data_IF_043891618879
#
_entry.id   IF_043891618879
#
_cell.length_a   1.000
_cell.length_b   1.000
_cell.length_c   1.000
_cell.angle_alpha   90.00
_cell.angle_beta   90.00
_cell.angle_gamma   90.00
#
_symmetry.space_group_name_H-M   'P 1'
#
loop_
_entity.id
_entity.type
_entity.pdbx_description
1 polymer ?
#
# COMPACT_ATOMS: atom_id res chain seq x y z
N UNK A 1 -10.12 14.50 -7.41
CA UNK A 1 -9.71 14.32 -6.00
C UNK A 1 -8.24 13.21 -6.23
N UNK A 2 -7.58 13.19 -5.72
CA UNK A 2 -6.51 12.46 -5.84
C UNK A 2 -6.72 11.08 -4.90
N UNK A 3 -7.11 10.06 -5.61
CA UNK A 3 -7.62 8.65 -5.17
C UNK A 3 -6.90 8.09 -4.23
N UNK A 4 -7.45 7.13 -3.35
CA UNK A 4 -7.23 6.36 -2.29
C UNK A 4 -6.30 4.80 -2.97
N UNK A 5 -6.46 4.90 -3.66
CA UNK A 5 -6.07 3.24 -4.56
C UNK A 5 -4.33 3.87 -4.51
N UNK A 6 -3.77 2.74 -3.83
CA UNK A 6 -2.43 2.78 -4.27
C UNK A 6 -2.10 1.72 -5.47
N UNK A 7 -3.10 1.23 -5.88
CA UNK A 7 -2.90 0.07 -7.01
C UNK A 7 -2.78 1.44 -8.34
N UNK A 8 -3.53 2.16 -8.32
CA UNK A 8 -3.86 3.61 -9.06
C UNK A 8 -2.70 4.35 -9.19
N UNK A 9 -2.29 4.65 -8.04
CA UNK A 9 -1.01 5.59 -8.18
C UNK A 9 0.10 4.65 -8.43
N UNK A 10 0.36 3.46 -8.16
CA UNK A 10 1.39 2.75 -8.71
C UNK A 10 1.45 2.23 -10.02
N UNK A 11 0.32 2.19 -10.97
CA UNK A 11 -0.13 2.47 -12.43
C UNK A 11 0.15 3.41 -12.65
N UNK A 12 0.03 5.10 -12.44
CA UNK A 12 0.67 5.98 -12.90
C UNK A 12 2.31 6.29 -12.62
N UNK A 13 2.89 6.05 -11.61
CA UNK A 13 3.77 5.86 -11.07
C UNK A 13 4.17 5.35 -12.11
N UNK A 14 4.44 3.89 -12.21
CA UNK A 14 5.23 2.78 -13.09
C UNK A 14 5.16 3.45 -14.62
N UNK A 15 3.77 3.93 -14.73
CA UNK A 15 3.86 4.67 -16.18
C UNK A 15 5.26 5.79 -16.48
N UNK A 16 5.25 6.39 -15.66
CA UNK A 16 6.57 7.46 -15.74
C UNK A 16 7.91 6.54 -15.46
N UNK A 17 7.98 5.92 -14.60
CA UNK A 17 9.26 5.44 -13.65
C UNK A 17 8.90 3.61 -13.98
N UNK A 18 9.12 2.60 -14.72
CA UNK A 18 9.94 1.67 -14.26
C UNK A 18 9.75 1.01 -13.02
N UNK A 19 10.90 1.82 -12.36
CA UNK A 19 11.30 1.18 -10.79
C UNK A 19 10.42 1.20 -9.82
N UNK A 20 8.89 1.63 -10.04
CA UNK A 20 8.21 1.26 -9.49
C UNK A 20 7.08 -0.34 -9.52
N UNK A 21 7.31 -1.00 -10.79
CA UNK A 21 6.95 -2.10 -11.13
C UNK A 21 7.31 -2.79 -10.19
N UNK A 22 8.50 -2.75 -9.52
CA UNK A 22 9.39 -3.39 -8.47
C UNK A 22 8.63 -3.61 -7.12
N UNK A 23 7.62 -2.58 -6.89
CA UNK A 23 6.69 -2.58 -5.70
C UNK A 23 5.16 -2.66 -5.92
N UNK A 24 4.59 -3.37 -7.48
CA UNK A 24 3.38 -2.96 -7.69
C UNK A 24 2.45 -4.34 -6.74
N UNK A 25 3.20 -5.22 -5.87
CA UNK A 25 2.20 -5.90 -4.95
C UNK A 25 1.96 -5.28 -3.95
N UNK A 26 2.44 -3.83 -3.52
CA UNK A 26 1.97 -2.82 -2.73
C UNK A 26 0.50 -2.34 -2.41
N UNK A 27 -0.08 -3.14 -4.66
CA UNK A 27 -1.14 -2.61 -4.47
C UNK A 27 -2.17 -3.06 -3.21
N UNK A 28 -2.07 -4.22 -2.95
CA UNK A 28 -2.20 -4.90 -1.60
C UNK A 28 -2.97 -4.62 -0.36
N UNK A 29 -2.43 -3.03 -0.30
CA UNK A 29 -2.53 -2.34 0.85
C UNK A 29 -3.89 -1.42 0.99
N UNK A 30 -4.55 -1.30 -0.42
CA UNK A 30 -5.96 -1.25 -0.69
C UNK A 30 -7.09 -2.07 -0.17
N UNK A 31 -7.06 -3.23 0.18
CA UNK A 31 -8.02 -4.12 0.96
C UNK A 31 -7.58 -4.00 2.24
N UNK A 32 -6.74 -3.24 2.96
CA UNK A 32 -6.65 -3.11 4.42
C UNK A 32 -7.39 -1.61 4.83
N UNK A 33 -7.46 -0.71 3.40
CA UNK A 33 -8.12 0.25 3.48
C UNK A 33 -9.52 0.59 4.85
N UNK A 34 -10.72 -0.26 3.69
CA UNK A 34 -12.07 -0.27 4.22
C UNK A 34 -12.24 -1.76 5.38
N UNK A 35 -11.65 -2.38 5.34
CA UNK A 35 -12.17 -3.82 6.05
C UNK A 35 -11.25 -3.65 7.42
N UNK A 36 -9.89 -2.76 7.81
CA UNK A 36 -9.63 -2.71 9.06
C UNK A 36 -10.05 -1.78 10.13
N UNK A 37 -10.86 -0.63 9.37
CA UNK A 37 -11.72 0.38 10.34
C UNK A 37 -12.80 -0.06 10.63
N UNK A 38 -14.17 -0.43 9.80
CA UNK A 38 -15.45 -0.38 9.71
C UNK A 38 -15.61 -2.21 10.04
N UNK A 39 -16.63 -2.83 10.78
CA UNK A 39 -16.59 -4.58 10.74
C UNK A 39 -17.59 -4.28 9.71
N UNK A 40 -18.75 -3.74 9.11
CA UNK A 40 -19.37 -3.48 8.18
C UNK A 40 -18.53 -4.26 6.54
N UNK A 41 -17.17 -3.91 6.87
CA UNK A 41 -16.45 -4.49 5.69
C UNK A 41 -15.44 -5.68 5.45
N UNK A 42 -15.99 -6.70 6.64
CA UNK A 42 -15.62 -8.17 6.66
C UNK A 42 -17.02 -8.70 7.13
N UNK A 43 -17.12 -10.21 7.00
CA UNK A 43 -18.07 -10.93 7.21
C UNK A 43 -17.89 -11.29 8.67
N UNK A 44 -19.06 -11.14 9.18
CA UNK A 44 -18.77 -11.99 11.22
C UNK A 44 -17.59 -11.67 11.70
N UNK A 45 -17.43 -10.93 12.08
CA UNK A 45 -15.91 -10.38 13.80
C UNK A 45 -15.70 -8.69 13.25
N UNK A 46 -14.96 -9.06 14.34
CA UNK A 46 -14.68 -7.42 14.34
C UNK A 46 -13.07 -7.18 13.57
N UNK A 47 -12.74 -6.25 13.39
CA UNK A 47 -11.77 -5.94 12.63
C UNK A 47 -10.44 -6.57 13.30
N UNK A 48 -10.55 -6.31 14.58
CA UNK A 48 -9.21 -6.95 15.34
C UNK A 48 -9.03 -8.20 15.25
N UNK A 49 -10.34 -8.93 14.98
CA UNK A 49 -10.11 -10.58 15.54
C UNK A 49 -10.07 -10.99 14.35
N UNK A 50 -9.99 -10.62 12.94
CA UNK A 50 -9.56 -10.70 11.26
C UNK A 50 -8.22 -10.45 11.45
N UNK A 51 -7.83 -9.37 11.01
CA UNK A 51 -6.72 -9.21 11.33
C UNK A 51 -5.37 -9.39 12.41
N UNK A 52 -4.91 -10.03 12.26
CA UNK A 52 -3.64 -10.41 13.26
C UNK A 52 -2.27 -9.87 13.20
N UNK A 53 -1.65 -10.01 13.70
CA UNK A 53 0.27 -9.76 13.53
C UNK A 53 0.61 -10.23 12.08
N UNK A 54 0.67 -11.40 11.86
CA UNK A 54 0.86 -11.59 11.04
C UNK A 54 0.88 -10.84 9.25
N UNK A 55 -0.75 -10.62 9.45
CA UNK A 55 -0.99 -9.44 7.81
C UNK A 55 -0.64 -8.51 8.51
N UNK A 56 -0.40 -7.62 9.91
CA UNK A 56 -0.15 -6.50 10.11
C UNK A 56 1.50 -6.26 9.66
N UNK A 57 2.28 -7.17 9.96
CA UNK A 57 4.17 -7.36 9.35
C UNK A 57 4.14 -7.24 8.09
N UNK A 58 3.05 -7.95 7.33
CA UNK A 58 3.24 -8.28 5.75
C UNK A 58 2.40 -6.39 5.56
N UNK A 59 1.72 -6.13 5.60
CA UNK A 59 1.34 -4.78 5.42
C UNK A 59 2.15 -3.59 5.44
N UNK A 60 2.71 -3.60 6.63
CA UNK A 60 4.00 -3.03 6.96
C UNK A 60 5.23 -3.13 5.97
N UNK A 61 5.82 -4.60 5.75
CA UNK A 61 6.56 -4.75 4.89
C UNK A 61 6.14 -3.89 3.23
N UNK A 62 5.02 -4.58 2.85
CA UNK A 62 4.57 -3.65 1.30
C UNK A 62 5.05 -2.25 1.65
N UNK A 63 4.23 -1.40 2.70
CA UNK A 63 4.22 -0.20 2.68
C UNK A 63 5.97 0.65 3.10
N UNK A 64 6.85 -0.40 3.64
CA UNK A 64 8.16 0.18 3.32
C UNK A 64 8.87 -0.03 1.96
N UNK A 65 8.59 -0.69 1.81
CA UNK A 65 9.08 -1.03 0.08
C UNK A 65 8.87 0.28 -0.65
N UNK A 66 7.65 0.64 -0.87
CA UNK A 66 6.94 1.12 -1.38
C UNK A 66 8.33 2.98 -0.83
N UNK A 67 7.57 3.20 0.40
CA UNK A 67 8.40 4.43 0.55
C UNK A 67 9.70 4.54 0.69
N UNK A 68 10.65 3.56 0.82
CA UNK A 68 11.81 3.55 0.38
C UNK A 68 12.19 3.54 -1.08
N UNK A 69 11.35 2.69 -1.64
CA UNK A 69 11.41 3.44 -3.21
C UNK A 69 11.38 4.80 -3.36
N UNK A 70 10.57 5.48 -3.32
CA UNK A 70 9.98 6.81 -3.39
C UNK A 70 11.15 7.80 -2.98
N UNK A 71 11.62 7.18 -1.42
CA UNK A 71 13.07 7.90 -0.92
C UNK A 71 14.38 8.08 -2.38
N UNK A 72 14.53 6.89 -2.59
CA UNK A 72 15.35 6.43 -3.41
C UNK A 72 15.29 7.36 -4.75
N UNK A 73 14.32 7.54 -5.05
CA UNK A 73 13.82 8.46 -6.43
C UNK A 73 13.92 9.98 -6.20
N UNK A 74 13.87 10.42 -5.23
CA UNK A 74 13.78 11.87 -4.44
C UNK A 74 15.43 12.00 -3.96
N UNK A 75 16.00 11.28 -3.19
CA UNK A 75 17.36 11.46 -3.00
C UNK A 75 18.16 11.90 -4.00
N UNK A 76 18.20 11.37 -5.15
CA UNK A 76 18.69 11.85 -6.69
C UNK A 76 18.87 12.98 -6.81
N UNK A 77 17.61 14.19 -6.60
CA UNK A 77 17.02 15.24 -7.28
C UNK A 77 17.70 16.50 -6.63
N UNK A 78 18.64 17.15 -7.36
CA UNK A 78 19.16 18.67 -6.74
C UNK A 78 18.04 19.35 -6.62
N UNK A 79 18.07 19.83 -5.06
CA UNK A 79 17.05 20.59 -4.81
C UNK A 79 17.32 21.98 -5.42
#
# INVERSE_FOLDING_TARGET
MLGHSVADLLNRASSLNSAFDTVSRARTLDLYYIPTRYPNGIPGGLPYEVFDREEGEKALALAASVIDLVKEQFAGLPG
#
